data_IF_747243502033
#
_entry.id   IF_747243502033
#
_cell.length_a   1.000
_cell.length_b   1.000
_cell.length_c   1.000
_cell.angle_alpha   90.00
_cell.angle_beta   90.00
_cell.angle_gamma   90.00
#
_symmetry.space_group_name_H-M   'P 1'
#
loop_
_entity.id
_entity.type
_entity.pdbx_description
1 polymer ?
#
# COMPACT_ATOMS: atom_id res chain seq x y z
N UNK A 1 -14.20 1.99 20.84
CA UNK A 1 -13.20 1.40 20.80
C UNK A 1 -12.35 1.96 21.85
N UNK A 2 -11.46 1.31 23.06
CA UNK A 2 -10.58 1.88 24.07
C UNK A 2 -9.30 2.05 22.90
N UNK A 3 -9.22 3.75 23.49
CA UNK A 3 -7.78 3.64 23.11
C UNK A 3 -6.72 3.05 22.37
N UNK A 4 -6.41 3.09 21.40
CA UNK A 4 -4.94 2.08 21.03
C UNK A 4 -3.94 2.46 21.71
N UNK A 5 -2.90 1.89 22.50
CA UNK A 5 -1.83 2.50 23.05
C UNK A 5 -1.01 2.83 22.11
N UNK A 6 -0.27 3.95 22.61
CA UNK A 6 1.31 4.05 21.87
C UNK A 6 2.08 2.94 21.82
N UNK A 7 2.34 2.30 21.40
CA UNK A 7 3.56 1.72 21.34
C UNK A 7 4.42 1.98 20.28
N UNK A 8 5.98 2.37 20.97
CA UNK A 8 7.13 3.12 20.14
C UNK A 8 7.99 1.77 20.07
N UNK A 9 7.87 0.46 20.58
CA UNK A 9 9.34 -0.47 20.43
C UNK A 9 8.46 -1.94 19.98
N UNK A 10 8.95 -2.29 19.50
CA UNK A 10 8.62 -4.07 19.10
C UNK A 10 8.40 -5.64 20.54
N UNK A 11 9.30 -4.88 21.80
CA UNK A 11 9.19 -5.51 22.69
C UNK A 11 7.89 -5.21 23.59
N UNK A 12 7.55 -3.68 23.04
CA UNK A 12 6.06 -3.51 24.23
C UNK A 12 5.33 -3.68 22.82
N UNK A 13 5.50 -4.09 21.48
CA UNK A 13 4.11 -4.55 20.56
C UNK A 13 3.79 -5.92 21.14
N UNK A 14 4.77 -7.12 21.32
CA UNK A 14 5.05 -8.39 21.73
C UNK A 14 4.19 -8.56 22.82
N UNK A 15 4.43 -7.50 24.01
CA UNK A 15 4.06 -7.77 25.37
C UNK A 15 2.63 -6.88 25.33
N UNK A 16 2.23 -6.11 24.43
CA UNK A 16 0.49 -6.01 24.05
C UNK A 16 0.09 -6.73 23.37
N UNK A 17 0.47 -7.83 21.96
CA UNK A 17 -0.16 -8.79 21.89
C UNK A 17 -0.16 -9.77 22.19
N UNK A 18 0.53 -10.38 23.38
CA UNK A 18 0.77 -11.44 23.96
C UNK A 18 -0.72 -11.60 25.47
N UNK A 19 -1.34 -10.07 25.37
CA UNK A 19 -1.80 -9.94 26.53
C UNK A 19 -3.20 -10.36 25.97
N UNK A 20 -4.16 -10.89 27.32
CA UNK A 20 -5.33 -11.51 27.35
C UNK A 20 -6.56 -10.53 26.30
N UNK A 21 -6.88 -10.47 25.50
CA UNK A 21 -7.92 -9.64 25.30
C UNK A 21 -7.43 -8.25 24.31
N UNK A 22 -6.21 -8.05 24.15
CA UNK A 22 -5.47 -7.43 23.44
C UNK A 22 -5.96 -7.35 22.04
N UNK A 23 -6.22 -8.83 21.32
CA UNK A 23 -6.07 -9.17 20.12
C UNK A 23 -7.43 -9.89 20.13
N UNK A 24 -8.84 -10.02 19.75
CA UNK A 24 -9.42 -11.10 19.45
C UNK A 24 -9.78 -11.86 17.92
N UNK A 25 -8.25 -11.85 17.59
CA UNK A 25 -8.53 -13.09 16.79
C UNK A 25 -9.31 -14.29 16.36
N UNK A 26 -10.29 -14.22 17.21
CA UNK A 26 -11.33 -15.22 17.06
C UNK A 26 -12.80 -14.91 16.39
N UNK A 27 -12.69 -13.43 16.47
CA UNK A 27 -13.64 -12.75 15.55
C UNK A 27 -13.10 -12.26 13.81
N UNK A 28 -12.09 -12.86 13.81
CA UNK A 28 -11.19 -12.68 12.18
C UNK A 28 -11.77 -13.87 11.45
N UNK A 29 -12.50 -14.18 10.37
CA UNK A 29 -12.65 -14.76 9.54
C UNK A 29 -11.83 -14.58 8.43
N UNK A 30 -10.31 -15.65 8.72
CA UNK A 30 -9.61 -15.87 7.65
C UNK A 30 -9.47 -15.93 6.20
N UNK A 31 -10.80 -16.70 6.14
CA UNK A 31 -11.16 -16.88 4.98
C UNK A 31 -11.82 -16.10 3.94
N UNK A 32 -12.61 -15.38 4.52
CA UNK A 32 -13.19 -13.55 4.35
C UNK A 32 -12.13 -12.70 3.64
N UNK A 33 -11.01 -12.74 4.78
CA UNK A 33 -9.82 -11.79 4.77
C UNK A 33 -8.61 -12.07 3.59
N UNK A 34 -8.67 -13.32 3.21
CA UNK A 34 -8.24 -13.77 2.10
C UNK A 34 -8.83 -13.55 0.70
N UNK A 35 -10.03 -13.63 1.16
CA UNK A 35 -11.31 -13.65 -0.44
C UNK A 35 -11.11 -11.57 -0.57
N UNK A 36 -11.10 -10.90 0.50
CA UNK A 36 -11.39 -9.61 0.33
C UNK A 36 -9.91 -9.16 -0.90
N UNK A 37 -8.76 -9.58 0.06
CA UNK A 37 -7.45 -9.24 -0.04
C UNK A 37 -7.22 -9.62 -1.79
N UNK A 38 -7.54 -10.78 -2.11
CA UNK A 38 -7.64 -11.57 -4.02
C UNK A 38 -8.29 -10.31 -4.80
N UNK A 39 -9.22 -9.95 -3.87
CA UNK A 39 -10.45 -9.73 -4.99
C UNK A 39 -9.54 -8.13 -4.87
N UNK A 40 -9.50 -7.28 -4.15
CA UNK A 40 -8.41 -6.18 -4.46
C UNK A 40 -7.12 -5.97 -4.96
N UNK A 41 -6.53 -7.24 -5.06
CA UNK A 41 -5.03 -7.20 -5.34
C UNK A 41 -5.09 -7.28 -6.69
N UNK A 42 -6.07 -8.32 -7.12
CA UNK A 42 -5.85 -8.27 -8.75
C UNK A 42 -5.82 -6.74 -9.43
N UNK A 43 -7.12 -5.85 -9.04
CA UNK A 43 -6.97 -4.75 -9.22
C UNK A 43 -5.78 -3.77 -9.40
N UNK A 44 -5.05 -3.51 -8.60
CA UNK A 44 -4.45 -2.68 -7.81
C UNK A 44 -2.83 -3.20 -8.92
N UNK A 45 -2.67 -4.29 -8.98
CA UNK A 45 -1.43 -5.47 -9.50
C UNK A 45 -1.65 -4.98 -11.51
N UNK A 46 -3.04 -5.15 -12.03
CA UNK A 46 -3.00 -4.87 -13.06
C UNK A 46 -3.15 -2.89 -13.92
N UNK A 47 -3.82 -2.15 -13.01
CA UNK A 47 -3.26 -0.78 -12.91
C UNK A 47 -1.53 -0.50 -12.65
N UNK A 48 -0.65 -1.09 -11.71
CA UNK A 48 0.75 -1.08 -11.77
C UNK A 48 1.08 -1.36 -13.11
N UNK A 49 0.32 -2.32 -13.43
CA UNK A 49 1.27 -2.92 -14.80
C UNK A 49 0.94 -2.46 -15.81
N UNK A 50 -0.09 -1.54 -15.90
CA UNK A 50 -0.26 -0.55 -16.83
C UNK A 50 0.41 0.58 -16.51
N UNK A 51 0.65 1.41 -15.90
CA UNK A 51 1.47 2.40 -15.37
C UNK A 51 2.41 2.68 -15.25
N UNK A 52 3.40 1.76 -14.74
CA UNK A 52 4.72 1.50 -14.44
C UNK A 52 5.26 1.57 -16.48
N UNK A 53 5.23 0.56 -16.92
CA UNK A 53 5.61 0.45 -18.27
C UNK A 53 5.37 1.77 -19.18
N UNK A 54 4.28 2.50 -18.66
CA UNK A 54 4.21 4.02 -19.52
C UNK A 54 4.92 5.04 -19.15
N UNK A 55 5.33 5.25 -17.79
CA UNK A 55 6.18 5.57 -17.32
C UNK A 55 7.42 5.59 -17.49
N UNK A 56 7.91 4.33 -17.69
CA UNK A 56 8.79 3.92 -17.95
C UNK A 56 9.44 4.26 -19.87
N UNK A 57 8.13 3.91 -20.34
CA UNK A 57 7.94 4.97 -22.16
C UNK A 57 8.57 5.84 -21.68
N UNK A 58 7.82 7.04 -21.27
CA UNK A 58 8.39 8.33 -21.28
C UNK A 58 9.84 8.62 -20.53
N UNK A 59 10.01 7.60 -19.59
CA UNK A 59 11.68 7.82 -19.25
C UNK A 59 12.47 7.71 -20.29
N UNK A 60 12.55 6.98 -20.90
CA UNK A 60 13.23 6.29 -22.17
C UNK A 60 13.30 7.00 -23.40
N UNK A 61 12.28 7.59 -23.71
CA UNK A 61 11.59 8.19 -24.77
C UNK A 61 12.04 9.59 -25.06
N UNK A 62 11.42 10.02 -23.97
CA UNK A 62 11.16 11.80 -24.20
C UNK A 62 12.55 12.40 -22.87
N UNK A 63 13.22 11.66 -22.25
CA UNK A 63 14.09 11.84 -20.92
C UNK A 63 15.55 12.14 -21.48
N UNK A 64 16.20 12.75 -22.30
CA UNK A 64 17.47 12.39 -22.18
C UNK A 64 18.74 13.24 -21.59
N UNK A 65 18.11 13.50 -20.08
CA UNK A 65 19.00 14.15 -19.40
C UNK A 65 18.39 13.38 -17.75
N UNK A 66 19.62 13.02 -17.04
CA UNK A 66 19.45 11.99 -16.24
C UNK A 66 18.94 12.93 -14.83
N UNK A 67 18.46 14.08 -14.50
CA UNK A 67 17.90 14.63 -13.93
C UNK A 67 16.09 14.74 -13.95
N UNK A 68 16.01 15.00 -15.22
CA UNK A 68 14.73 14.98 -15.58
C UNK A 68 13.97 13.82 -15.56
N UNK A 69 14.77 12.50 -15.71
CA UNK A 69 14.41 10.92 -15.06
C UNK A 69 13.59 10.99 -13.69
N UNK A 70 14.71 11.55 -12.41
CA UNK A 70 13.91 11.34 -10.95
C UNK A 70 12.64 12.29 -10.74
N UNK A 71 12.51 13.51 -12.11
CA UNK A 71 11.37 13.84 -11.90
C UNK A 71 10.23 13.31 -12.29
N UNK A 72 10.57 12.62 -13.64
CA UNK A 72 9.41 12.14 -13.97
C UNK A 72 8.42 10.99 -13.54
N UNK A 73 9.92 10.30 -12.17
CA UNK A 73 9.95 9.13 -11.76
C UNK A 73 8.60 9.55 -10.19
N UNK A 74 9.48 11.11 -9.74
CA UNK A 74 8.87 11.71 -8.38
C UNK A 74 7.27 11.96 -8.74
N UNK A 75 6.88 12.70 -10.39
CA UNK A 75 5.74 12.99 -10.43
C UNK A 75 4.38 11.85 -10.86
N UNK A 76 4.91 10.91 -11.46
CA UNK A 76 4.51 9.51 -11.40
C UNK A 76 4.09 8.96 -10.22
N UNK A 77 5.25 8.65 -9.41
CA UNK A 77 4.83 8.35 -7.88
C UNK A 77 3.87 8.81 -7.14
N UNK A 78 3.38 10.61 -7.07
CA UNK A 78 2.51 11.24 -6.95
C UNK A 78 1.12 10.79 -7.60
N UNK A 79 1.00 10.75 -8.77
CA UNK A 79 -0.22 10.31 -9.45
C UNK A 79 -0.82 9.39 -8.89
N UNK A 80 0.11 7.82 -8.87
CA UNK A 80 0.11 6.38 -8.41
C UNK A 80 -0.03 7.05 -6.87
N UNK A 81 0.11 7.38 -6.06
CA UNK A 81 -0.38 7.98 -4.53
C UNK A 81 -1.90 8.37 -4.83
N UNK A 82 -2.08 9.65 -5.32
CA UNK A 82 -3.53 10.28 -5.58
C UNK A 82 -4.23 8.94 -5.81
N UNK A 83 -4.21 8.29 -6.92
CA UNK A 83 -4.97 6.75 -7.44
C UNK A 83 -5.25 6.09 -6.57
N UNK A 84 -4.46 5.43 -5.97
CA UNK A 84 -4.79 4.34 -4.51
C UNK A 84 -4.79 5.02 -3.80
N UNK A 85 -5.71 6.41 -3.02
CA UNK A 85 -6.12 7.05 -1.99
C UNK A 85 -7.71 7.04 -2.66
N UNK A 86 -7.96 7.61 -3.70
CA UNK A 86 -9.10 7.45 -4.57
C UNK A 86 -9.60 5.82 -4.44
N UNK A 87 -8.95 5.10 -4.68
CA UNK A 87 -9.57 3.50 -4.69
C UNK A 87 -9.25 3.05 -3.27
N UNK A 88 -8.81 3.23 -2.10
CA UNK A 88 -9.01 2.77 -0.90
C UNK A 88 -10.11 3.99 0.05
N UNK A 89 -10.57 4.98 -1.11
CA UNK A 89 -11.71 5.93 -0.73
C UNK A 89 -13.02 5.23 -1.12
N UNK A 90 -13.28 4.30 -1.99
CA UNK A 90 -14.24 3.65 -2.45
C UNK A 90 -14.78 2.91 -1.99
#
# INVERSE_FOLDING_TARGET
MAPAPAIASLSAALAYSTRPGAIDLKRVHAARLVAIARAEFWPIINAGMRFWPLVSLLNFTLVKTVHARNLVGALAGVAWGVYMSLMAAR
#
